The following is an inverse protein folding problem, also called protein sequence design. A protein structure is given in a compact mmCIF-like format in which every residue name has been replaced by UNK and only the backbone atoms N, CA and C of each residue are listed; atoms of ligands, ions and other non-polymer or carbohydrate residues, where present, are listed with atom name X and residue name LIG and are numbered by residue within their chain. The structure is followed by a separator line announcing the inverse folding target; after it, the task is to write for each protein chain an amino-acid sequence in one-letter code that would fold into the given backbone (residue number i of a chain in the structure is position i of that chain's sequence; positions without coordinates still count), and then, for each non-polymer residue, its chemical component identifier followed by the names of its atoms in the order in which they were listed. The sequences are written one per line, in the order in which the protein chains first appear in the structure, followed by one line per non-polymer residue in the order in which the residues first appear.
data_IF_559808306096
#
_entry.id   IF_559808306096
#
_cell.length_a   1.000
_cell.length_b   1.000
_cell.length_c   1.000
_cell.angle_alpha   90.00
_cell.angle_beta   90.00
_cell.angle_gamma   90.00
#
_symmetry.space_group_name_H-M   'P 1'
#
loop_
_entity.id
_entity.type
_entity.pdbx_description
1 polymer ?
#
# COMPACT_ATOMS: atom_id res chain seq x y z
N UNK A 1 -30.55 19.59 25.09
CA UNK A 1 -28.94 18.70 25.14
C UNK A 1 -27.96 18.96 24.57
N UNK A 2 -26.80 19.05 24.82
CA UNK A 2 -25.94 19.32 24.03
C UNK A 2 -25.83 18.51 22.35
N UNK A 3 -25.43 18.94 21.35
CA UNK A 3 -25.55 18.04 19.96
C UNK A 3 -23.88 16.79 20.62
N UNK A 4 -24.14 15.73 20.61
CA UNK A 4 -22.78 14.68 20.51
C UNK A 4 -21.82 15.29 19.58
N UNK A 5 -20.62 15.14 20.17
CA UNK A 5 -19.14 16.01 19.54
C UNK A 5 -19.42 14.91 17.84
N UNK A 6 -19.21 15.52 16.54
CA UNK A 6 -19.30 14.38 15.69
C UNK A 6 -17.81 14.37 15.61
N UNK A 7 -16.98 13.69 14.86
CA UNK A 7 -15.97 13.01 14.52
C UNK A 7 -15.63 12.21 12.96
N UNK A 8 -15.40 12.93 11.98
CA UNK A 8 -15.34 12.62 11.15
C UNK A 8 -13.64 12.10 10.58
N UNK A 9 -13.52 11.16 10.46
CA UNK A 9 -11.73 10.73 9.88
C UNK A 9 -12.16 10.40 8.34
N UNK A 10 -10.89 10.10 7.56
CA UNK A 10 -11.00 10.01 6.38
C UNK A 10 -10.20 8.94 6.03
N UNK A 11 -10.11 7.85 6.11
CA UNK A 11 -9.10 6.79 5.62
C UNK A 11 -9.43 6.17 6.49
N UNK A 12 -9.24 4.67 6.48
CA UNK A 12 -9.75 3.46 6.77
C UNK A 12 -8.84 2.12 7.23
N UNK A 13 -7.85 2.44 6.86
CA UNK A 13 -6.52 1.25 6.51
C UNK A 13 -5.91 1.34 8.10
N UNK A 14 -4.80 2.20 8.07
CA UNK A 14 -3.97 2.37 9.20
C UNK A 14 -3.99 3.33 10.60
N UNK A 15 -4.08 4.65 10.07
CA UNK A 15 -4.18 5.66 10.98
C UNK A 15 -5.25 5.86 11.52
N UNK A 16 -6.56 6.33 9.97
CA UNK A 16 -7.77 6.61 10.58
C UNK A 16 -8.49 5.64 11.67
N UNK A 17 -8.30 4.29 11.66
CA UNK A 17 -8.48 2.81 12.18
C UNK A 17 -8.39 3.60 14.01
N UNK A 18 -6.92 3.76 14.21
CA UNK A 18 -6.54 3.70 14.96
C UNK A 18 -6.28 5.25 16.03
N UNK A 19 -6.94 6.52 14.70
CA UNK A 19 -7.28 7.84 15.47
C UNK A 19 -8.61 7.63 15.94
N UNK A 20 -9.46 6.92 14.80
CA UNK A 20 -11.19 7.24 15.48
C UNK A 20 -11.47 6.15 17.00
N UNK A 21 -11.02 5.07 16.50
CA UNK A 21 -10.97 4.01 18.27
C UNK A 21 -10.43 4.94 19.34
N UNK A 22 -9.39 5.62 19.18
CA UNK A 22 -8.63 6.72 20.15
C UNK A 22 -9.43 7.87 20.77
N UNK A 23 -9.75 8.22 19.54
CA UNK A 23 -11.26 9.37 20.02
C UNK A 23 -12.62 9.25 20.02
N UNK A 24 -13.26 7.99 19.87
CA UNK A 24 -14.00 7.32 20.66
C UNK A 24 -13.71 6.96 21.92
N UNK A 25 -12.95 6.38 22.48
CA UNK A 25 -11.84 6.26 24.05
C UNK A 25 -12.05 7.61 24.81
N UNK A 26 -11.71 8.85 24.35
CA UNK A 26 -11.38 9.99 25.17
C UNK A 26 -12.86 10.81 25.18
N UNK A 27 -13.84 10.12 24.03
CA UNK A 27 -15.06 11.18 24.03
C UNK A 27 -16.00 10.08 23.79
N UNK A 28 -16.81 9.57 24.68
CA UNK A 28 -17.89 8.54 24.51
C UNK A 28 -18.76 8.54 24.59
N UNK A 29 -19.15 9.88 24.07
CA UNK A 29 -20.61 10.54 23.63
C UNK A 29 -20.78 10.93 22.25
N UNK A 30 -18.96 10.84 21.77
CA UNK A 30 -18.74 11.30 20.32
C UNK A 30 -19.33 10.72 19.31
N UNK A 31 -20.59 10.70 18.20
CA UNK A 31 -20.54 10.42 16.92
C UNK A 31 -18.90 10.20 16.24
N UNK A 32 -18.91 9.01 16.05
CA UNK A 32 -17.65 8.68 15.23
C UNK A 32 -17.40 7.99 13.96
N UNK A 33 -16.95 8.52 12.86
CA UNK A 33 -17.44 8.36 11.68
C UNK A 33 -16.17 7.95 10.68
N UNK A 34 -15.95 6.80 10.36
CA UNK A 34 -14.78 6.51 9.18
C UNK A 34 -15.46 6.30 7.74
N UNK A 35 -14.49 7.09 6.81
CA UNK A 35 -15.32 7.26 5.57
C UNK A 35 -14.18 6.53 4.70
N UNK A 36 -13.77 5.78 4.19
CA UNK A 36 -13.05 4.84 3.37
C UNK A 36 -13.78 4.52 1.73
N UNK A 37 -12.93 4.53 0.85
CA UNK A 37 -12.90 4.81 -0.61
C UNK A 37 -12.76 3.12 -0.86
N UNK A 38 -12.08 2.31 -0.31
CA UNK A 38 -11.98 0.53 -0.63
C UNK A 38 -13.24 0.10 0.14
N UNK A 39 -12.71 -1.33 -0.13
CA UNK A 39 -14.07 -2.17 0.41
C UNK A 39 -13.43 -2.58 1.48
N UNK A 40 -12.08 -2.92 1.72
CA UNK A 40 -11.21 -3.41 2.46
C UNK A 40 -10.53 -2.44 3.65
N UNK A 41 -10.88 -2.28 4.61
CA UNK A 41 -10.47 -1.57 5.97
C UNK A 41 -9.23 -2.26 6.82
N UNK A 42 -9.13 -1.37 7.81
CA UNK A 42 -8.53 -1.96 8.88
C UNK A 42 -7.02 -3.00 8.32
N UNK A 43 -6.47 -3.45 7.82
CA UNK A 43 -5.44 -4.27 7.32
C UNK A 43 -4.36 -4.37 7.67
N UNK A 44 -3.47 -5.05 7.81
CA UNK A 44 -2.05 -5.08 7.96
C UNK A 44 -1.29 -4.66 6.68
N UNK A 45 -1.03 -3.40 6.17
CA UNK A 45 -0.20 -3.13 5.22
C UNK A 45 1.00 -3.81 5.04
N UNK A 46 1.51 -3.86 6.20
CA UNK A 46 3.37 -4.46 6.24
C UNK A 46 3.29 -5.53 6.31
N UNK A 47 2.05 -6.52 6.59
CA UNK A 47 2.02 -7.95 6.03
C UNK A 47 1.78 -8.41 5.18
N UNK A 48 1.37 -7.56 3.93
CA UNK A 48 1.30 -7.72 2.64
C UNK A 48 2.92 -8.89 2.04
N UNK A 49 3.69 -8.51 1.99
CA UNK A 49 4.95 -9.39 1.84
C UNK A 49 4.43 -10.87 2.61
N UNK A 50 4.48 -10.65 3.64
CA UNK A 50 4.82 -12.14 4.57
C UNK A 50 3.39 -12.31 4.00
N UNK A 51 2.44 -12.30 3.60
CA UNK A 51 1.13 -12.94 2.95
C UNK A 51 1.28 -13.21 1.72
N UNK A 52 2.34 -12.58 1.01
CA UNK A 52 2.68 -13.49 -0.30
C UNK A 52 3.66 -14.46 -0.47
N UNK A 53 4.58 -14.61 0.46
CA UNK A 53 5.52 -15.42 1.00
C UNK A 53 4.93 -16.64 1.48
N UNK A 54 3.55 -16.57 2.13
CA UNK A 54 2.97 -17.66 2.36
C UNK A 54 2.70 -17.75 4.12
N UNK A 55 4.00 -16.71 4.33
CA UNK A 55 3.78 -16.95 6.09
C UNK A 55 2.76 -16.45 6.59
N UNK A 56 1.95 -15.97 6.19
CA UNK A 56 0.52 -15.02 6.61
C UNK A 56 -0.05 -16.14 5.36
N UNK A 57 -1.14 -16.84 5.79
CA UNK A 57 -1.65 -18.45 5.32
C UNK A 57 -2.90 -17.52 4.29
N UNK A 58 -3.43 -17.06 4.85
CA UNK A 58 -4.90 -16.54 4.56
C UNK A 58 -4.95 -14.96 4.45
N UNK A 59 -5.67 -14.63 3.56
CA UNK A 59 -5.97 -13.34 3.42
C UNK A 59 -7.16 -12.79 4.32
N UNK A 60 -8.00 -12.74 5.09
CA UNK A 60 -8.49 -12.79 6.06
C UNK A 60 -7.17 -12.34 7.90
N UNK A 61 -6.52 -12.79 7.27
CA UNK A 61 -5.76 -13.32 8.42
C UNK A 61 -4.86 -11.60 8.85
N UNK A 62 -5.04 -10.91 7.21
CA UNK A 62 -4.41 -9.49 7.50
C UNK A 62 -5.06 -8.80 8.21
N UNK A 63 -6.73 -8.62 8.38
CA UNK A 63 -7.61 -8.62 8.72
C UNK A 63 -8.04 -8.69 9.83
N UNK A 64 -7.96 -9.51 11.00
CA UNK A 64 -7.89 -9.81 11.76
C UNK A 64 -7.79 -9.62 13.10
N UNK A 65 -8.42 -9.65 14.28
CA UNK A 65 -8.04 -9.83 15.30
C UNK A 65 -6.66 -11.18 16.20
N UNK A 66 -6.02 -10.72 16.66
CA UNK A 66 -5.25 -11.84 17.36
C UNK A 66 -5.95 -13.70 17.75
N UNK A 67 -7.38 -13.33 17.80
CA UNK A 67 -8.52 -14.08 18.19
C UNK A 67 -9.26 -14.25 16.91
N UNK A 68 -8.96 -13.79 16.02
CA UNK A 68 -9.32 -14.49 14.48
C UNK A 68 -10.56 -13.59 13.93
N UNK A 69 -10.87 -12.60 14.95
CA UNK A 69 -12.46 -11.53 14.47
C UNK A 69 -12.00 -10.37 13.58
N UNK A 70 -12.85 -10.53 12.39
CA UNK A 70 -12.37 -9.88 10.99
C UNK A 70 -13.13 -8.05 12.01
N UNK A 71 -11.81 -7.40 11.27
CA UNK A 71 -11.93 -5.77 11.43
C UNK A 71 -12.86 -5.09 10.39
N UNK A 72 -14.31 -5.86 9.69
CA UNK A 72 -15.03 -4.95 9.43
C UNK A 72 -15.85 -3.87 9.89
N UNK A 73 -16.71 -3.38 8.83
CA UNK A 73 -17.72 -2.03 8.81
C UNK A 73 -18.34 -2.75 10.67
N UNK A 74 -19.12 -4.17 10.68
CA UNK A 74 -19.83 -4.64 11.84
C UNK A 74 -18.97 -4.46 12.64
N UNK A 75 -18.27 -5.20 12.70
CA UNK A 75 -16.85 -4.91 13.98
C UNK A 75 -16.43 -3.67 15.04
N UNK A 76 -16.05 -2.51 13.46
CA UNK A 76 -16.60 -1.34 14.09
C UNK A 76 -17.55 -1.02 14.88
N UNK A 77 -18.86 -1.13 14.07
CA UNK A 77 -19.96 -0.83 14.80
C UNK A 77 -20.38 -1.18 16.23
N UNK A 78 -20.63 -3.13 16.65
CA UNK A 78 -20.47 -3.67 17.38
C UNK A 78 -19.34 -3.61 18.81
N UNK A 79 -18.23 -3.58 19.03
CA UNK A 79 -17.18 -3.46 19.29
C UNK A 79 -16.70 -2.22 19.61
N UNK A 80 -16.36 -0.84 18.59
CA UNK A 80 -16.00 -0.15 19.05
C UNK A 80 -16.90 1.21 18.72
N UNK A 81 -18.35 0.99 18.47
CA UNK A 81 -19.28 1.69 18.39
C UNK A 81 -18.68 3.07 17.39
N UNK A 82 -18.22 2.91 16.12
CA UNK A 82 -18.25 3.64 15.31
C UNK A 82 -18.56 3.53 14.24
N UNK A 83 -19.53 4.57 12.85
CA UNK A 83 -20.14 3.84 12.17
C UNK A 83 -18.80 3.94 10.92
N UNK A 84 -18.58 2.83 9.84
CA UNK A 84 -17.94 2.96 8.86
C UNK A 84 -18.40 3.27 7.35
N UNK A 85 -18.36 4.31 6.90
CA UNK A 85 -18.80 4.29 5.32
C UNK A 85 -17.25 3.52 4.22
N UNK A 86 -17.53 2.60 3.79
CA UNK A 86 -16.40 1.87 2.97
C UNK A 86 -17.40 1.87 1.65
N UNK A 87 -16.51 1.74 0.78
CA UNK A 87 -16.45 2.42 -0.66
C UNK A 87 -17.26 3.42 -0.96
N UNK A 88 -17.08 4.36 -0.52
CA UNK A 88 -16.83 5.77 -0.01
C UNK A 88 -15.85 6.82 0.06
N UNK A 89 -15.84 7.42 -1.08
CA UNK A 89 -14.80 8.40 -1.39
C UNK A 89 -15.31 10.10 -0.87
N UNK A 90 -14.20 10.05 -0.29
CA UNK A 90 -14.18 11.85 0.48
C UNK A 90 -14.12 12.75 -0.62
N UNK A 91 -14.71 13.68 -1.19
CA UNK A 91 -14.43 14.13 -2.43
C UNK A 91 -13.72 16.12 -2.32
N UNK A 92 -14.74 16.62 -1.56
CA UNK A 92 -14.74 17.49 -0.52
C UNK A 92 -14.49 17.97 0.55
N UNK A 93 -13.96 18.77 1.11
CA UNK A 93 -14.13 19.48 2.25
C UNK A 93 -14.64 20.89 2.77
N UNK A 94 -15.89 20.76 3.03
CA UNK A 94 -16.41 22.56 2.87
C UNK A 94 -16.02 22.97 4.81
N UNK A 95 -15.04 23.99 4.67
CA UNK A 95 -14.52 24.51 6.14
C UNK A 95 -15.76 25.26 6.57
N UNK A 96 -16.27 26.33 5.38
CA UNK A 96 -16.95 27.36 5.98
C UNK A 96 -17.99 26.91 6.66
N UNK A 97 -19.11 25.65 6.13
CA UNK A 97 -19.97 25.29 6.59
C UNK A 97 -20.03 23.93 7.52
N UNK A 98 -18.47 23.38 7.75
CA UNK A 98 -17.69 22.43 8.54
C UNK A 98 -18.53 21.11 7.70
N UNK A 99 -18.77 20.68 6.63
CA UNK A 99 -18.93 19.54 5.92
C UNK A 99 -17.52 18.65 5.08
N UNK A 100 -17.97 17.75 5.46
CA UNK A 100 -17.64 16.45 4.57
C UNK A 100 -18.39 16.18 3.10
N UNK A 101 -18.32 16.74 2.07
CA UNK A 101 -18.90 15.26 1.00
C UNK A 101 -18.52 14.19 0.35
N UNK A 102 -19.21 13.54 0.34
CA UNK A 102 -18.73 11.92 0.60
C UNK A 102 -19.49 11.00 -1.18
N UNK A 103 -18.99 10.31 -1.74
CA UNK A 103 -19.55 9.87 -3.22
C UNK A 103 -19.15 8.26 -2.59
N UNK A 104 -20.98 7.68 -2.99
CA UNK A 104 -20.96 5.97 -2.60
C UNK A 104 -20.41 5.74 -3.99
N UNK A 105 -19.16 5.06 -3.97
CA UNK A 105 -19.02 4.65 -5.58
C UNK A 105 -19.82 3.46 -6.12
N UNK A 106 -20.21 2.45 -5.53
CA UNK A 106 -21.09 1.59 -6.15
C UNK A 106 -22.32 2.43 -6.76
N UNK A 107 -22.58 3.39 -5.61
CA UNK A 107 -24.10 3.72 -6.30
C UNK A 107 -24.08 4.97 -6.94
N UNK A 108 -22.51 5.89 -7.23
CA UNK A 108 -22.58 7.43 -7.20
C UNK A 108 -23.38 8.13 -6.63
N UNK A 109 -23.62 7.60 -5.40
CA UNK A 109 -25.26 8.98 -4.33
C UNK A 109 -23.70 9.72 -3.70
N UNK A 110 -24.32 10.83 -3.42
CA UNK A 110 -23.42 11.73 -3.37
C UNK A 110 -24.75 12.35 -1.66
N UNK A 111 -23.56 12.40 -0.48
CA UNK A 111 -24.21 12.77 0.66
C UNK A 111 -23.35 13.89 1.28
N UNK A 112 -23.52 14.87 2.28
CA UNK A 112 -22.42 15.84 3.14
C UNK A 112 -23.35 15.10 4.47
N UNK A 113 -21.60 15.12 4.97
CA UNK A 113 -21.34 14.52 6.84
C UNK A 113 -21.32 15.89 7.39
N UNK A 114 -21.94 16.44 8.04
CA UNK A 114 -21.41 17.42 9.22
C UNK A 114 -20.47 16.87 10.19
N UNK A 115 -19.63 17.75 10.86
CA UNK A 115 -18.31 17.57 11.48
C UNK A 115 -18.33 18.57 12.41
N UNK A 116 -17.70 18.18 13.47
CA UNK A 116 -17.08 19.29 14.61
C UNK A 116 -15.43 19.31 14.60
N UNK A 117 -15.12 17.71 14.55
CA UNK A 117 -13.55 17.49 14.07
C UNK A 117 -13.22 16.53 12.98
N UNK A 118 -12.50 16.89 12.18
CA UNK A 118 -12.39 16.20 11.09
C UNK A 118 -10.44 15.84 10.73
N UNK A 119 -10.41 14.07 10.77
CA UNK A 119 -9.14 13.74 10.89
C UNK A 119 -8.90 13.22 9.32
N UNK A 120 -8.37 13.82 8.60
CA UNK A 120 -7.24 13.58 7.68
C UNK A 120 -6.12 12.00 7.27
N UNK A 121 -6.55 11.06 6.85
CA UNK A 121 -5.95 10.12 7.02
C UNK A 121 -5.60 9.20 5.77
N UNK A 122 -5.52 10.02 4.43
CA UNK A 122 -5.96 9.59 3.26
C UNK A 122 -4.79 8.41 2.83
N UNK A 123 -3.67 8.52 3.62
CA UNK A 123 -2.39 7.90 3.05
C UNK A 123 -1.42 8.00 1.68
N UNK A 124 -1.18 7.36 1.15
CA UNK A 124 -0.23 7.52 -0.33
C UNK A 124 -0.40 6.85 -1.07
N UNK A 125 -0.31 6.92 -2.00
CA UNK A 125 -0.08 5.86 -3.46
C UNK A 125 1.26 5.82 -3.82
N UNK A 126 2.03 4.76 -4.40
CA UNK A 126 3.28 4.42 -4.85
C UNK A 126 3.15 5.50 -6.44
N UNK A 127 4.73 5.81 -6.32
CA UNK A 127 5.18 6.42 -7.42
C UNK A 127 5.12 5.78 -8.71
N UNK A 128 4.72 6.39 -9.50
CA UNK A 128 4.56 5.69 -10.73
C UNK A 128 5.48 6.18 -11.78
N UNK A 129 6.95 5.82 -11.67
CA UNK A 129 8.34 6.30 -12.55
C UNK A 129 7.38 6.45 -13.75
N UNK A 130 8.24 7.77 -14.92
CA UNK A 130 7.50 7.25 -16.76
C UNK A 130 8.93 6.42 -17.19
N UNK A 131 8.75 5.47 -16.49
CA UNK A 131 9.63 4.18 -17.21
C UNK A 131 9.01 3.36 -18.76
N UNK A 132 9.67 3.19 -19.41
CA UNK A 132 8.70 2.63 -20.95
C UNK A 132 8.46 1.31 -20.81
N UNK A 133 7.23 1.09 -20.48
CA UNK A 133 7.14 -0.25 -20.28
C UNK A 133 6.30 -0.59 -19.13
N UNK A 134 6.34 0.31 -18.12
CA UNK A 134 5.50 0.33 -16.65
C UNK A 134 3.99 -0.28 -16.78
N UNK A 135 3.72 -0.23 -17.45
CA UNK A 135 2.41 -0.56 -18.37
C UNK A 135 1.86 -2.27 -18.66
N UNK A 136 3.43 -2.72 -18.44
CA UNK A 136 3.52 -4.40 -19.56
C UNK A 136 2.37 -5.40 -18.47
N UNK A 137 1.97 -5.98 -18.89
CA UNK A 137 1.05 -7.28 -17.65
C UNK A 137 2.32 -7.77 -16.88
N UNK A 138 2.44 -8.15 -16.04
CA UNK A 138 3.05 -7.91 -14.70
C UNK A 138 4.03 -7.68 -14.49
N UNK A 139 3.91 -6.06 -14.21
CA UNK A 139 4.43 -5.05 -13.89
C UNK A 139 3.48 -4.38 -12.93
N UNK A 140 4.05 -4.76 -11.03
CA UNK A 140 3.73 -4.70 -10.07
C UNK A 140 3.68 -3.73 -9.38
N UNK A 141 2.65 -3.30 -8.68
CA UNK A 141 3.21 -2.15 -7.61
C UNK A 141 2.10 -2.68 -6.29
N UNK A 142 3.10 -2.36 -4.91
CA UNK A 142 2.21 -3.37 -3.56
C UNK A 142 1.73 -1.79 -3.01
N UNK A 143 0.69 -2.54 -2.42
CA UNK A 143 -0.48 -0.94 -1.78
C UNK A 143 -1.25 -1.93 -1.17
N UNK A 144 -2.34 -2.30 -1.72
CA UNK A 144 -3.36 -3.16 -1.44
C UNK A 144 -3.07 -4.39 -1.38
N UNK A 145 -4.62 -5.17 -0.59
CA UNK A 145 -4.20 -6.50 -0.46
C UNK A 145 -5.08 -7.15 -2.07
N UNK A 146 -5.62 -6.38 -2.71
CA UNK A 146 -5.69 -7.21 -3.68
C UNK A 146 -4.30 -7.18 -5.01
N UNK A 147 -3.47 -6.17 -4.85
CA UNK A 147 -2.45 -6.31 -5.26
C UNK A 147 -1.30 -7.58 -4.99
N UNK A 148 -1.39 -7.49 -3.78
CA UNK A 148 -0.95 -8.69 -2.98
C UNK A 148 -1.15 -10.11 -3.58
N UNK A 149 -3.00 -10.47 -3.89
CA UNK A 149 -3.46 -11.25 -4.19
C UNK A 149 -2.97 -11.56 -5.65
N UNK A 150 -2.58 -10.60 -6.30
CA UNK A 150 -2.18 -10.52 -7.98
C UNK A 150 -0.72 -11.56 -7.48
N UNK A 151 0.13 -10.06 -7.13
CA UNK A 151 1.51 -11.01 -6.74
C UNK A 151 1.53 -12.18 -6.52
N UNK A 152 0.64 -12.94 -5.52
CA UNK A 152 0.85 -14.29 -4.72
C UNK A 152 0.04 -15.42 -5.90
N UNK A 153 -0.77 -15.04 -6.69
CA UNK A 153 -1.29 -15.93 -7.81
C UNK A 153 -0.08 -16.07 -9.11
N UNK A 154 0.83 -14.82 -9.21
CA UNK A 154 1.91 -15.09 -10.40
C UNK A 154 2.77 -15.61 -10.01
N UNK A 155 2.87 -15.42 -8.30
CA UNK A 155 4.16 -16.57 -7.70
C UNK A 155 3.57 -18.41 -8.07
N UNK A 156 2.55 -18.35 -7.24
CA UNK A 156 2.40 -19.90 -7.48
C UNK A 156 1.61 -20.24 -8.85
N UNK A 157 1.20 -19.70 -9.56
CA UNK A 157 1.26 -20.37 -11.40
C UNK A 157 2.44 -20.60 -12.26
N UNK A 158 3.44 -20.25 -11.57
CA UNK A 158 5.11 -20.14 -12.38
C UNK A 158 5.42 -21.23 -11.31
N UNK A 159 6.37 -21.75 -12.07
CA UNK A 159 7.79 -22.62 -11.42
C UNK A 159 8.45 -21.66 -11.28
N UNK A 160 8.88 -20.75 -9.67
CA UNK A 160 9.62 -20.25 -9.39
C UNK A 160 10.50 -18.79 -10.72
N UNK A 161 9.45 -17.80 -10.75
CA UNK A 161 9.94 -16.93 -11.86
C UNK A 161 10.57 -16.07 -11.42
N UNK A 162 11.38 -15.41 -12.37
CA UNK A 162 12.74 -14.54 -12.50
C UNK A 162 11.96 -12.68 -11.94
N UNK A 163 12.29 -12.40 -10.85
CA UNK A 163 11.73 -11.35 -10.48
C UNK A 163 12.62 -9.97 -10.49
N UNK A 164 12.09 -9.20 -10.76
CA UNK A 164 12.92 -7.63 -10.98
C UNK A 164 12.16 -7.08 -9.84
N UNK A 165 12.88 -6.46 -8.73
CA UNK A 165 12.53 -5.27 -7.72
C UNK A 165 13.18 -4.16 -8.33
N UNK A 166 12.29 -3.16 -8.43
CA UNK A 166 13.15 -1.88 -9.10
C UNK A 166 12.73 -0.79 -7.67
N UNK A 167 13.98 -0.67 -7.71
CA UNK A 167 13.98 0.18 -6.02
C UNK A 167 14.33 -0.11 -4.21
N UNK A 168 15.25 0.37 -4.15
CA UNK A 168 16.16 -0.49 -3.23
C UNK A 168 15.89 -0.45 -1.24
N UNK A 169 14.35 0.49 -1.63
CA UNK A 169 13.59 0.72 -0.20
C UNK A 169 13.46 0.37 0.69
N UNK A 170 12.49 0.03 1.72
CA UNK A 170 12.27 -0.68 2.56
C UNK A 170 11.12 -1.84 2.31
N UNK A 171 10.18 -1.39 1.08
CA UNK A 171 9.07 -2.49 0.50
C UNK A 171 9.87 -3.21 -0.46
N UNK A 172 11.05 -2.53 -1.10
CA UNK A 172 11.98 -3.44 -2.00
C UNK A 172 12.23 -4.52 -1.53
N UNK A 173 12.79 -4.57 0.09
CA UNK A 173 13.35 -5.10 0.39
C UNK A 173 12.47 -6.33 1.09
N UNK A 174 11.47 -5.64 1.64
CA UNK A 174 10.43 -7.13 1.96
C UNK A 174 10.21 -7.77 1.69
N UNK A 175 9.66 -7.77 0.09
CA UNK A 175 9.74 -7.55 -0.77
C UNK A 175 10.60 -8.84 -1.95
N UNK A 176 11.78 -8.68 -1.52
CA UNK A 176 13.33 -9.32 -2.06
C UNK A 176 12.87 -10.70 -1.09
N UNK A 177 12.74 -10.48 0.31
CA UNK A 177 12.83 -11.74 0.98
C UNK A 177 11.45 -12.60 1.04
N UNK A 178 10.61 -12.09 1.01
CA UNK A 178 9.19 -12.72 0.68
C UNK A 178 9.46 -13.82 -0.74
N UNK A 179 10.03 -12.70 -2.03
CA UNK A 179 9.69 -13.67 -3.71
C UNK A 179 11.20 -14.81 -3.45
N UNK A 180 12.34 -14.13 -2.46
CA UNK A 180 13.39 -15.13 -2.25
C UNK A 180 13.00 -16.20 -1.52
N UNK A 181 12.26 -16.28 -0.38
CA UNK A 181 11.92 -17.54 -0.16
C UNK A 181 10.67 -18.31 -0.68
N UNK A 182 9.92 -17.56 -1.80
CA UNK A 182 8.82 -18.53 -3.04
C UNK A 182 9.99 -19.01 -3.74
N UNK A 183 11.21 -19.19 -3.72
CA UNK A 183 12.45 -19.60 -4.75
C UNK A 183 12.93 -19.55 -5.40
N UNK A 184 12.44 -18.08 -6.34
CA UNK A 184 12.31 -16.72 -7.11
C UNK A 184 13.77 -16.48 -7.50
N UNK A 185 14.25 -16.49 -8.95
CA UNK A 185 15.60 -15.53 -8.77
C UNK A 185 15.09 -14.13 -9.14
N UNK A 186 15.57 -13.42 -8.14
CA UNK A 186 15.43 -12.05 -7.62
C UNK A 186 17.16 -11.18 -8.36
N UNK A 187 16.42 -10.14 -8.75
CA UNK A 187 17.01 -8.84 -9.16
C UNK A 187 16.70 -7.40 -8.75
N UNK A 188 17.58 -7.17 -7.47
CA UNK A 188 17.28 -5.48 -7.13
C UNK A 188 17.84 -4.72 -7.91
N UNK A 189 17.35 -3.33 -8.79
CA UNK A 189 18.12 -2.68 -9.34
C UNK A 189 17.64 -1.08 -8.62
N UNK A 190 18.82 -0.59 -7.87
CA UNK A 190 18.58 0.90 -7.32
C UNK A 190 19.90 1.68 -7.73
N UNK A 191 18.56 2.69 -8.34
CA UNK A 191 19.69 4.05 -9.02
C UNK A 191 20.57 4.82 -8.04
N UNK A 192 20.39 4.50 -7.01
CA UNK A 192 21.10 5.43 -5.79
C UNK A 192 22.45 4.46 -5.85
N UNK A 193 23.56 5.17 -4.47
CA UNK A 193 24.63 4.62 -4.51
C UNK A 193 24.75 3.15 -4.04
N UNK A 194 23.67 2.91 -3.25
CA UNK A 194 23.37 1.66 -2.06
C UNK A 194 22.10 1.87 -1.52
N UNK A 195 21.66 0.55 -1.49
CA UNK A 195 19.93 -0.19 -1.17
C UNK A 195 19.60 0.89 0.43
N UNK A 196 18.85 1.09 0.75
CA UNK A 196 18.26 1.38 2.14
C UNK A 196 18.87 2.24 2.69
N UNK A 197 18.53 3.38 1.85
CA UNK A 197 19.53 4.94 1.53
C UNK A 197 19.13 6.07 2.79
N UNK A 198 17.85 5.44 4.04
CA UNK A 198 18.16 5.19 5.35
C UNK A 198 18.85 5.29 6.28
N UNK A 199 19.50 3.92 5.77
CA UNK A 199 21.12 3.57 6.39
C UNK A 199 21.83 4.39 6.27
N UNK A 200 22.97 3.87 6.84
CA UNK A 200 24.81 4.56 6.66
C UNK A 200 25.20 3.86 5.60
N UNK A 201 25.95 3.71 4.94
CA UNK A 201 26.82 3.13 3.65
C UNK A 201 27.52 1.73 3.59
N UNK A 202 27.98 1.90 5.35
CA UNK A 202 28.47 0.62 6.27
C UNK A 202 27.61 -0.23 6.21
N UNK A 203 26.15 0.02 6.77
CA UNK A 203 25.18 -0.82 7.40
C UNK A 203 24.45 -1.05 6.15
N UNK A 204 24.13 -0.66 4.91
CA UNK A 204 23.53 -0.54 3.97
C UNK A 204 24.48 -1.99 2.98
N UNK A 205 26.08 -2.19 3.47
CA UNK A 205 27.04 -2.97 2.69
C UNK A 205 26.77 -3.96 3.49
N UNK A 206 26.43 -4.23 4.73
CA UNK A 206 26.13 -5.65 5.24
C UNK A 206 24.53 -6.18 4.97
N UNK A 207 23.77 -5.65 4.41
CA UNK A 207 22.87 -5.91 4.05
C UNK A 207 22.96 -6.52 2.39
N UNK A 208 23.18 -5.74 1.71
CA UNK A 208 23.59 -6.52 0.13
C UNK A 208 24.78 -7.49 0.57
N UNK A 209 25.77 -7.53 1.35
CA UNK A 209 26.39 -9.03 1.00
C UNK A 209 25.72 -9.97 2.02
N UNK A 210 24.60 -9.61 2.60
CA UNK A 210 23.54 -11.09 2.80
C UNK A 210 22.92 -11.30 1.88
N UNK A 211 22.43 -10.49 1.27
CA UNK A 211 21.43 -10.83 -0.01
C UNK A 211 21.93 -11.93 -1.17
N UNK A 212 23.40 -10.55 -1.58
CA UNK A 212 24.16 -11.50 -2.30
C UNK A 212 24.47 -13.33 -2.25
N UNK A 213 24.81 -13.39 -0.63
CA UNK A 213 25.37 -14.82 -0.07
C UNK A 213 23.98 -15.26 -0.49
N UNK A 214 22.94 -15.13 -0.31
CA UNK A 214 20.87 -15.64 -1.03
C UNK A 214 20.81 -15.96 -1.85
N UNK A 215 21.80 -15.53 -3.00
CA UNK A 215 21.46 -15.63 -4.22
C UNK A 215 20.81 -14.37 -4.64
N UNK A 216 20.54 -13.53 -4.48
CA UNK A 216 19.61 -12.55 -5.03
C UNK A 216 21.09 -11.30 -5.70
N UNK A 217 20.76 -11.07 -6.76
CA UNK A 217 21.36 -9.93 -7.42
C UNK A 217 21.05 -8.85 -7.55
N UNK A 218 22.04 -7.77 -6.47
CA UNK A 218 21.81 -6.52 -6.29
C UNK A 218 22.85 -5.23 -7.27
N UNK A 219 21.89 -4.61 -7.56
CA UNK A 219 22.71 -3.95 -8.96
C UNK A 219 22.21 -2.32 -8.45
N UNK A 220 23.58 -1.43 -7.19
CA UNK A 220 23.01 -0.67 -6.72
C UNK A 220 23.82 0.28 -8.22
N UNK A 221 23.39 2.22 -8.10
CA UNK A 221 24.02 2.65 -9.19
C UNK A 221 23.36 2.51 -10.13
N UNK A 222 22.70 1.71 -10.17
CA UNK A 222 21.97 1.48 -11.63
C UNK A 222 20.27 2.17 -11.86
N UNK A 223 20.73 2.16 -13.20
CA UNK A 223 18.93 3.16 -13.39
C UNK A 223 18.58 2.36 -14.23
N UNK A 224 16.97 2.12 -13.93
CA UNK A 224 16.15 1.33 -14.89
C UNK A 224 16.32 2.04 -16.40
N UNK A 225 16.25 1.94 -17.48
CA UNK A 225 16.11 3.01 -18.97
C UNK A 225 14.67 2.49 -19.57
N UNK A 226 14.10 0.95 -19.37
CA UNK A 226 12.93 0.58 -19.87
C UNK A 226 12.45 -1.17 -19.65
N UNK A 227 11.54 -1.69 -19.39
CA UNK A 227 10.91 -2.83 -19.36
C UNK A 227 10.70 -3.44 -20.86
N UNK A 228 11.10 -4.34 -21.34
CA UNK A 228 10.77 -4.85 -22.73
C UNK A 228 9.92 -6.15 -22.56
N UNK A 229 8.99 -6.19 -23.13
CA UNK A 229 7.68 -7.41 -23.22
C UNK A 229 7.79 -7.85 -24.39
N UNK A 230 7.33 -9.37 -24.61
CA UNK A 230 7.14 -10.53 -25.15
C UNK A 230 5.96 -10.04 -26.49
N UNK A 231 5.71 -10.78 -27.21
CA UNK A 231 4.83 -10.77 -28.39
C UNK A 231 3.05 -10.40 -27.82
N UNK A 232 3.21 -10.93 -26.95
CA UNK A 232 1.78 -11.08 -25.85
C UNK A 232 1.52 -10.10 -24.80
N UNK A 233 2.52 -8.65 -24.49
CA UNK A 233 2.68 -7.78 -23.70
C UNK A 233 2.86 -7.94 -22.08
N UNK A 234 3.29 -9.53 -21.96
CA UNK A 234 4.17 -9.41 -20.87
C UNK A 234 5.77 -9.60 -20.35
N UNK A 235 5.71 -8.92 -19.49
CA UNK A 235 7.07 -8.44 -18.99
C UNK A 235 8.50 -9.90 -19.31
N UNK A 236 9.41 -9.40 -20.43
CA UNK A 236 10.40 -10.62 -21.07
C UNK A 236 11.81 -9.94 -19.98
N UNK A 237 12.48 -9.12 -20.00
CA UNK A 237 13.21 -8.44 -19.01
C UNK A 237 12.95 -6.73 -19.10
N UNK A 238 14.17 -6.41 -18.23
CA UNK A 238 14.42 -5.22 -17.73
C UNK A 238 15.87 -4.71 -18.41
N UNK A 239 16.13 -3.72 -19.16
CA UNK A 239 16.85 -3.10 -19.66
C UNK A 239 17.42 -1.60 -18.63
N UNK A 240 18.67 -2.13 -18.15
CA UNK A 240 19.17 -0.79 -17.55
C UNK A 240 20.74 -0.47 -17.92
N UNK A 241 21.69 0.69 -17.22
CA UNK A 241 22.76 1.11 -17.57
C UNK A 241 24.00 0.10 -17.36
N UNK A 242 23.22 -1.30 -16.98
CA UNK A 242 24.48 -2.22 -16.48
C UNK A 242 24.18 -3.12 -17.34
N UNK A 243 23.12 -3.26 -18.42
CA UNK A 243 22.41 -4.13 -19.41
C UNK A 243 21.62 -4.37 -19.06
N UNK A 244 20.57 -5.95 -19.79
CA UNK A 244 19.34 -6.23 -19.84
C UNK A 244 19.64 -7.62 -19.06
N UNK A 245 18.33 -7.79 -18.45
CA UNK A 245 18.40 -8.80 -17.04
C UNK A 245 16.94 -9.37 -17.63
N UNK A 246 16.55 -10.46 -17.89
CA UNK A 246 15.55 -11.36 -17.94
C UNK A 246 14.78 -11.03 -16.78
N UNK A 247 13.47 -11.10 -16.99
CA UNK A 247 12.48 -11.11 -15.91
C UNK A 247 11.22 -11.35 -16.23
N UNK A 248 10.42 -12.03 -15.69
CA UNK A 248 8.62 -11.90 -15.82
C UNK A 248 7.70 -11.79 -14.63
N UNK A 249 8.04 -10.85 -13.63
CA UNK A 249 7.81 -10.57 -12.87
C UNK A 249 8.74 -8.98 -12.57
N UNK A 250 7.83 -7.84 -12.40
CA UNK A 250 8.69 -6.91 -12.19
C UNK A 250 7.69 -6.02 -10.76
N UNK A 251 8.44 -5.74 -9.92
CA UNK A 251 7.96 -5.21 -8.99
C UNK A 251 8.75 -3.73 -9.06
N UNK A 252 7.71 -2.63 -9.40
CA UNK A 252 8.29 -1.11 -8.81
C UNK A 252 8.02 -0.32 -7.63
N UNK A 253 8.81 0.04 -7.09
CA UNK A 253 8.79 0.28 -5.17
C UNK A 253 9.87 1.28 -5.22
N UNK A 254 9.54 2.83 -6.34
CA UNK A 254 10.99 3.23 -5.96
C UNK A 254 10.10 4.33 -5.09
N UNK A 255 9.29 4.63 -3.89
CA UNK A 255 8.68 5.13 -3.28
C UNK A 255 6.90 5.04 -3.15
N UNK A 256 6.68 6.51 -1.98
CA UNK A 256 5.48 6.80 -2.35
C UNK A 256 5.21 8.27 -2.15
N UNK A 257 4.07 8.52 -2.20
CA UNK A 257 4.07 9.96 -2.63
C UNK A 257 2.19 10.29 -1.63
N UNK A 258 2.25 11.00 -0.24
CA UNK A 258 0.98 11.33 0.33
C UNK A 258 -0.26 12.06 -0.80
N UNK A 259 -1.62 11.54 -0.36
CA UNK A 259 -2.47 12.02 -0.97
C UNK A 259 -3.29 13.11 -0.44
N UNK A 260 -2.29 14.38 -0.42
CA UNK A 260 -2.50 15.49 0.07
C UNK A 260 -3.93 16.43 -0.99
N UNK A 261 -4.38 15.77 -2.11
CA UNK A 261 -4.97 16.45 -2.85
C UNK A 261 -6.65 17.42 -2.14
N UNK A 262 -6.98 16.44 -1.13
CA UNK A 262 -8.22 16.66 -0.42
C UNK A 262 -7.78 17.98 0.42
N UNK A 263 -7.10 17.72 1.26
CA UNK A 263 -6.57 18.97 2.28
C UNK A 263 -5.74 20.04 1.11
N UNK A 264 -5.28 19.68 0.22
CA UNK A 264 -4.64 20.96 -0.68
C UNK A 264 -5.97 22.12 -1.23
N UNK A 265 -6.92 21.13 -1.25
CA UNK A 265 -7.82 21.73 -2.25
C UNK A 265 -9.09 22.25 -0.97
N UNK A 266 -8.82 21.83 0.13
CA UNK A 266 -9.82 22.97 1.31
C UNK A 266 -8.37 24.06 1.67
N UNK A 267 -7.92 24.57 1.25
CA UNK A 267 -6.89 25.24 1.60
C UNK A 267 -6.23 25.12 3.29
N UNK A 268 -5.90 23.77 3.16
CA UNK A 268 -4.92 23.65 5.02
C UNK A 268 -3.53 23.19 4.70
N UNK A 269 -3.10 23.37 3.36
CA UNK A 269 -1.54 23.18 2.59
C UNK A 269 -1.64 24.41 1.21
#
# INVERSE_FOLDING_TARGET
MANALRIVVVGGVAAGPKAAARARRLAPDADVTIVEKDKLLSYAGCGLPYYISGMVKERKDLMATPIGVLRDPEFFANVKDITVLNETEATEIDRSVRELVVRHLPTGATKRLPYDRLIIATGAEPVDPPIPGNDLENVLRLKRVEDADRFRELMTSRTCPMVTIIGGGLIGMEMTEAVTECGSAVTVVEMLPHILTMLDADMAALVEQHMRQVGVKVLSSTRVERIEGDEQGKVKSVVTSAGEFPAQLVLISVGIRPNVELARNAGLI
#
